data_IF_563735835070
#
_entry.id   IF_563735835070
#
_cell.length_a   1.000
_cell.length_b   1.000
_cell.length_c   1.000
_cell.angle_alpha   90.00
_cell.angle_beta   90.00
_cell.angle_gamma   90.00
#
_symmetry.space_group_name_H-M   'P 1'
#
loop_
_entity.id
_entity.type
_entity.pdbx_description
1 polymer ?
#
# COMPACT_ATOMS: atom_id res chain seq x y z
N UNK A 1 10.88 -8.82 9.77
CA UNK A 1 12.01 -9.69 9.94
C UNK A 1 12.78 -8.81 10.78
N UNK A 2 13.01 -8.52 11.89
CA UNK A 2 14.13 -8.24 13.18
C UNK A 2 15.54 -8.78 12.61
N UNK A 3 16.45 -7.70 13.07
CA UNK A 3 17.96 -8.49 12.96
C UNK A 3 17.98 -9.84 14.20
N UNK A 4 17.11 -9.75 15.21
CA UNK A 4 17.32 -10.79 16.26
C UNK A 4 16.84 -11.92 15.75
N UNK A 5 15.64 -11.88 15.11
CA UNK A 5 15.20 -13.06 14.44
C UNK A 5 16.19 -13.88 13.29
N UNK A 6 17.60 -12.97 12.97
CA UNK A 6 18.14 -13.94 11.44
C UNK A 6 18.84 -14.38 12.22
N UNK A 7 20.05 -14.01 13.59
CA UNK A 7 20.22 -14.67 14.20
C UNK A 7 20.53 -16.49 14.74
N UNK A 8 19.27 -16.31 14.81
CA UNK A 8 18.70 -17.66 15.39
C UNK A 8 18.23 -18.67 14.83
N UNK A 9 18.27 -18.29 13.70
CA UNK A 9 17.77 -19.51 12.21
C UNK A 9 18.57 -20.04 11.89
N UNK A 10 18.82 -21.61 12.16
CA UNK A 10 19.47 -22.54 11.37
C UNK A 10 19.49 -22.58 9.52
N UNK A 11 21.18 -22.85 9.13
CA UNK A 11 21.02 -22.02 7.63
C UNK A 11 20.18 -23.07 7.23
N UNK A 12 19.86 -24.22 7.64
CA UNK A 12 19.23 -25.38 6.74
C UNK A 12 17.60 -24.91 6.56
N UNK A 13 17.10 -24.44 7.63
CA UNK A 13 15.40 -23.64 7.99
C UNK A 13 15.68 -22.55 7.19
N UNK A 14 16.98 -21.83 6.61
CA UNK A 14 16.94 -20.50 5.44
C UNK A 14 16.85 -21.40 4.21
N UNK A 15 17.81 -22.28 4.18
CA UNK A 15 17.59 -22.46 2.34
C UNK A 15 15.99 -23.49 2.57
N UNK A 16 15.56 -24.02 2.82
CA UNK A 16 13.86 -24.77 3.06
C UNK A 16 13.03 -24.01 2.66
N UNK A 17 13.02 -22.63 3.47
CA UNK A 17 11.74 -21.37 3.93
C UNK A 17 12.58 -20.97 2.26
N UNK A 18 13.47 -20.79 1.84
CA UNK A 18 13.82 -20.06 0.22
C UNK A 18 13.02 -21.04 -1.03
N UNK A 19 13.54 -22.57 -0.71
CA UNK A 19 12.75 -23.27 -1.65
C UNK A 19 11.06 -23.33 -1.25
N UNK A 20 10.52 -23.35 -0.31
CA UNK A 20 9.15 -23.01 0.12
C UNK A 20 8.66 -21.67 -0.40
N UNK A 21 9.39 -20.34 -0.44
CA UNK A 21 9.10 -19.51 -0.99
C UNK A 21 8.97 -19.13 -2.41
N UNK A 22 9.82 -19.66 -3.20
CA UNK A 22 10.31 -19.72 -4.62
C UNK A 22 9.20 -20.79 -5.18
N UNK A 23 8.77 -21.95 -4.43
CA UNK A 23 7.84 -23.04 -5.04
C UNK A 23 6.28 -21.81 -5.09
N UNK A 24 6.25 -21.13 -4.01
CA UNK A 24 5.05 -20.60 -3.81
C UNK A 24 4.70 -19.65 -5.03
N UNK A 25 5.94 -18.86 -5.13
CA UNK A 25 6.44 -17.74 -6.03
C UNK A 25 5.40 -18.24 -7.61
N UNK A 26 6.24 -19.30 -7.85
CA UNK A 26 6.26 -20.19 -8.64
C UNK A 26 5.15 -21.28 -9.34
N UNK A 27 4.25 -21.19 -8.33
CA UNK A 27 2.75 -21.98 -8.42
C UNK A 27 1.97 -21.43 -9.52
N UNK A 28 1.23 -22.51 -10.28
CA UNK A 28 0.21 -21.74 -10.90
C UNK A 28 -0.84 -20.83 -10.52
N UNK A 29 -0.87 -21.63 -8.95
CA UNK A 29 -2.28 -21.00 -8.38
C UNK A 29 -1.33 -19.81 -7.68
N UNK A 30 -0.28 -19.11 -7.52
CA UNK A 30 0.00 -18.14 -6.96
C UNK A 30 -0.18 -17.26 -8.45
N UNK A 31 -0.03 -17.79 -10.09
CA UNK A 31 -0.12 -17.26 -11.02
C UNK A 31 -1.47 -16.71 -11.18
N UNK A 32 -2.21 -17.29 -11.15
CA UNK A 32 -3.83 -17.38 -11.21
C UNK A 32 -4.31 -16.55 -10.11
N UNK A 33 -3.44 -16.07 -8.93
CA UNK A 33 -4.17 -15.28 -8.02
C UNK A 33 -3.76 -13.77 -8.02
N UNK A 34 -2.53 -13.94 -9.04
CA UNK A 34 -2.03 -13.01 -8.96
C UNK A 34 -1.94 -11.63 -10.02
N UNK A 35 -2.87 -10.59 -10.83
CA UNK A 35 -3.78 -10.22 -11.43
C UNK A 35 -2.41 -8.88 -12.28
N UNK A 36 -1.47 -9.24 -11.70
CA UNK A 36 0.11 -8.51 -12.40
C UNK A 36 1.33 -8.31 -11.30
N UNK A 37 2.25 -8.83 -11.71
CA UNK A 37 3.40 -9.05 -11.30
C UNK A 37 4.23 -7.47 -11.27
N UNK A 38 3.42 -6.65 -12.66
CA UNK A 38 4.24 -5.37 -13.09
C UNK A 38 2.95 -4.26 -12.61
N UNK A 39 4.02 -3.52 -11.26
CA UNK A 39 3.00 -2.70 -10.48
C UNK A 39 2.30 -1.16 -11.40
N UNK A 40 2.69 -1.08 -12.67
CA UNK A 40 2.92 -0.36 -13.22
C UNK A 40 4.11 0.79 -13.43
N UNK A 41 4.14 1.16 -14.25
CA UNK A 41 5.17 2.16 -15.29
C UNK A 41 5.67 3.54 -14.33
N UNK A 42 5.11 3.69 -13.01
CA UNK A 42 5.11 5.02 -12.20
C UNK A 42 6.56 4.40 -11.24
N UNK A 43 7.49 5.67 -11.42
CA UNK A 43 8.34 5.18 -10.27
C UNK A 43 8.11 5.36 -8.45
N UNK A 44 8.18 4.13 -8.23
CA UNK A 44 7.31 3.93 -6.85
C UNK A 44 8.17 5.00 -5.58
N UNK A 45 9.51 5.48 -6.42
CA UNK A 45 10.24 7.01 -5.59
C UNK A 45 9.14 7.92 -5.83
N UNK A 46 8.73 8.22 -6.65
CA UNK A 46 8.00 9.56 -6.93
C UNK A 46 6.78 10.11 -6.71
N UNK A 47 6.58 10.26 -5.38
CA UNK A 47 5.28 10.14 -4.31
C UNK A 47 4.47 11.22 -5.00
N UNK A 48 3.05 11.57 -6.15
CA UNK A 48 2.46 12.17 -5.86
C UNK A 48 1.90 13.01 -4.07
N UNK A 49 1.97 14.39 -4.41
CA UNK A 49 1.73 14.85 -2.77
C UNK A 49 0.27 15.57 -3.08
N UNK A 50 -0.83 15.33 -2.41
CA UNK A 50 -2.24 15.44 -2.29
C UNK A 50 -2.31 16.44 -1.53
N UNK A 51 -3.45 17.61 -1.60
CA UNK A 51 -3.63 18.79 -1.10
C UNK A 51 -3.85 18.41 0.19
N UNK A 52 -3.65 19.80 0.88
CA UNK A 52 -3.68 19.48 2.68
C UNK A 52 -5.55 19.63 2.61
N UNK A 53 -6.29 18.71 3.44
CA UNK A 53 -7.54 18.59 3.71
C UNK A 53 -8.15 19.79 4.46
N UNK A 54 -7.24 20.21 5.37
CA UNK A 54 -7.68 21.87 5.97
C UNK A 54 -7.70 22.71 5.34
N UNK A 55 -6.89 23.07 4.26
CA UNK A 55 -6.85 24.45 3.94
C UNK A 55 -6.69 24.03 2.44
N UNK A 56 -6.89 23.33 1.77
CA UNK A 56 -6.11 22.76 0.05
C UNK A 56 -5.00 23.30 -0.05
N UNK A 57 -4.01 23.83 0.73
CA UNK A 57 -2.75 24.00 0.24
C UNK A 57 -1.70 22.97 0.06
N UNK A 58 -1.34 23.25 -0.93
CA UNK A 58 0.23 22.18 -1.34
C UNK A 58 1.32 21.81 -0.30
N UNK A 59 1.60 20.18 0.05
CA UNK A 59 2.53 20.91 0.89
C UNK A 59 3.94 20.86 0.49
N UNK A 60 5.06 21.11 0.94
CA UNK A 60 6.24 20.87 1.02
C UNK A 60 6.82 19.99 1.65
N UNK A 61 7.83 19.66 1.56
CA UNK A 61 8.52 17.96 1.59
C UNK A 61 10.21 18.80 2.36
N UNK A 62 10.41 18.77 3.36
CA UNK A 62 11.94 18.95 3.89
C UNK A 62 12.36 18.18 4.44
N UNK A 63 13.89 18.26 4.50
CA UNK A 63 14.99 17.80 5.66
C UNK A 63 14.85 18.70 6.93
N UNK A 64 14.78 17.84 7.79
CA UNK A 64 15.10 18.20 9.34
C UNK A 64 16.41 17.17 9.78
N UNK A 65 17.78 17.98 9.46
CA UNK A 65 18.77 16.98 9.77
C UNK A 65 18.66 15.56 8.57
N UNK A 66 18.67 14.32 9.82
CA UNK A 66 18.79 13.17 8.70
C UNK A 66 17.75 12.51 8.55
N UNK A 67 16.48 13.30 8.76
CA UNK A 67 15.13 13.05 8.59
C UNK A 67 14.21 13.85 7.62
N UNK A 68 13.08 13.64 7.20
CA UNK A 68 12.70 13.76 6.05
C UNK A 68 11.20 14.36 6.71
N UNK A 69 10.24 15.66 6.81
CA UNK A 69 9.17 16.02 7.43
C UNK A 69 8.07 16.41 6.05
N UNK A 70 7.05 16.52 6.13
CA UNK A 70 5.92 16.44 4.88
C UNK A 70 4.91 18.07 5.73
N UNK A 71 4.44 18.75 5.25
CA UNK A 71 4.40 20.36 6.27
C UNK A 71 3.05 21.04 4.91
N UNK A 72 2.14 21.56 5.38
CA UNK A 72 1.32 22.56 5.15
C UNK A 72 1.72 24.27 5.60
N UNK A 73 1.69 25.08 4.39
CA UNK A 73 1.59 26.56 5.72
C UNK A 73 0.66 26.47 6.65
N UNK A 74 -0.79 25.53 6.85
CA UNK A 74 -1.50 26.01 7.84
C UNK A 74 -1.00 24.97 9.28
N UNK A 75 0.00 24.51 9.22
CA UNK A 75 0.59 24.13 9.93
C UNK A 75 0.33 23.04 10.22
N UNK A 76 -0.52 21.88 9.77
CA UNK A 76 -0.90 20.67 9.65
C UNK A 76 0.70 19.72 8.90
N UNK A 77 1.34 19.02 9.48
CA UNK A 77 2.58 18.22 9.57
C UNK A 77 2.14 16.92 9.60
N UNK A 78 3.15 15.65 8.98
CA UNK A 78 3.14 14.68 9.51
C UNK A 78 4.08 14.03 11.04
N UNK A 79 3.49 13.42 11.98
CA UNK A 79 3.68 13.74 13.16
C UNK A 79 4.78 13.16 13.17
N UNK A 80 5.68 11.99 12.92
CA UNK A 80 6.86 11.39 12.64
C UNK A 80 7.86 11.60 11.23
N UNK A 81 8.53 12.36 11.94
CA UNK A 81 9.89 12.15 11.00
C UNK A 81 10.36 11.34 10.45
N UNK A 82 10.19 10.53 8.62
CA UNK A 82 10.34 9.81 7.78
C UNK A 82 12.33 9.90 7.81
N UNK A 83 12.60 8.58 7.47
CA UNK A 83 14.14 8.54 7.00
C UNK A 83 14.30 8.71 5.16
N UNK A 84 13.54 8.47 4.80
CA UNK A 84 13.50 8.93 3.44
C UNK A 84 12.36 9.83 2.88
N UNK A 85 13.02 10.39 1.84
CA UNK A 85 11.48 11.78 1.45
C UNK A 85 10.05 11.42 0.78
N UNK A 86 10.33 9.81 0.32
CA UNK A 86 9.48 9.16 -0.64
C UNK A 86 8.46 8.71 0.88
N UNK A 87 9.14 8.53 2.00
CA UNK A 87 8.35 7.73 3.13
C UNK A 87 7.30 8.72 3.78
N UNK A 88 8.42 10.26 3.66
CA UNK A 88 7.19 11.53 3.89
C UNK A 88 5.99 11.73 3.20
N UNK A 89 6.72 12.24 2.19
CA UNK A 89 5.36 12.23 1.46
C UNK A 89 4.70 10.63 1.07
N UNK A 90 4.62 9.77 1.60
CA UNK A 90 3.54 8.66 1.95
C UNK A 90 2.77 9.18 2.81
N UNK A 91 3.44 9.43 4.01
CA UNK A 91 3.00 9.99 4.93
C UNK A 91 2.14 10.98 5.02
N UNK A 92 2.39 11.69 4.31
CA UNK A 92 1.08 12.93 4.09
C UNK A 92 0.44 12.69 3.65
N UNK A 93 0.38 11.66 2.29
CA UNK A 93 -0.80 11.02 1.83
C UNK A 93 -1.99 10.39 3.07
N UNK A 94 -1.09 9.87 3.54
CA UNK A 94 -2.05 8.90 4.63
C UNK A 94 -2.83 9.87 5.64
N UNK A 95 -2.17 11.16 5.79
CA UNK A 95 -3.24 12.02 6.57
C UNK A 95 -4.21 12.31 5.92
N UNK A 96 -4.31 12.61 4.56
CA UNK A 96 -4.96 13.31 3.71
C UNK A 96 -5.84 12.53 2.88
N UNK A 97 -6.12 11.87 3.26
CA UNK A 97 -6.78 10.67 2.06
C UNK A 97 -8.03 11.04 1.22
N UNK A 98 -9.14 11.54 1.86
CA UNK A 98 -10.28 12.17 1.37
C UNK A 98 -9.77 13.29 0.48
N UNK A 99 -8.83 13.38 0.13
CA UNK A 99 -7.98 14.53 -1.20
C UNK A 99 -7.63 13.70 -2.36
N UNK A 100 -7.86 12.17 -2.05
CA UNK A 100 -7.08 11.31 -3.55
C UNK A 100 -8.60 10.41 -4.41
N UNK A 101 -8.67 10.13 -5.37
CA UNK A 101 -9.48 9.19 -5.05
C UNK A 101 -8.62 8.08 -6.11
N UNK A 102 -8.96 6.70 -5.33
CA UNK A 102 -8.20 5.13 -5.61
C UNK A 102 -8.01 5.04 -6.58
N UNK A 103 -8.83 5.30 -7.66
CA UNK A 103 -9.10 5.10 -9.19
C UNK A 103 -7.60 6.09 -10.50
N UNK A 104 -7.42 7.37 -9.39
CA UNK A 104 -6.42 8.05 -10.01
C UNK A 104 -4.96 7.40 -9.58
N UNK A 105 -5.30 6.26 -9.02
CA UNK A 105 -3.91 5.90 -8.29
C UNK A 105 -2.81 4.84 -9.30
N UNK A 106 -1.77 6.01 -9.47
CA UNK A 106 -0.67 5.51 -10.41
C UNK A 106 -0.25 4.27 -10.70
N UNK A 107 -0.56 2.99 -9.94
CA UNK A 107 -0.28 1.73 -9.41
C UNK A 107 -1.61 0.88 -9.58
N UNK A 108 -1.07 -0.25 -9.49
CA UNK A 108 -1.80 -1.68 -9.33
C UNK A 108 -2.89 -1.37 -10.62
N UNK A 109 -2.96 -0.87 -11.27
CA UNK A 109 -4.33 -0.53 -12.35
C UNK A 109 -5.46 -0.73 -12.07
N UNK A 110 -5.71 0.75 -10.77
CA UNK A 110 -6.96 0.80 -9.96
C UNK A 110 -8.20 0.88 -10.91
N UNK A 111 -7.99 1.81 -11.84
CA UNK A 111 -8.99 2.81 -12.98
C UNK A 111 -9.89 1.35 -13.42
N UNK A 112 -11.15 2.25 -12.73
CA UNK A 112 -12.58 1.50 -13.74
C UNK A 112 -13.03 0.22 -12.84
N UNK A 113 -12.21 0.31 -11.87
CA UNK A 113 -12.29 -0.95 -10.83
C UNK A 113 -13.83 -0.23 -9.45
N UNK A 114 -14.60 -1.17 -9.18
CA UNK A 114 -15.69 -0.59 -7.81
C UNK A 114 -14.51 -1.04 -6.44
N UNK A 115 -15.17 -0.69 -5.33
CA UNK A 115 -14.32 -1.13 -4.59
C UNK A 115 -14.00 -2.57 -4.06
N UNK A 116 -15.17 -3.21 -4.42
CA UNK A 116 -14.63 -4.53 -3.87
C UNK A 116 -13.85 -5.29 -4.89
N UNK A 117 -13.32 -5.07 -5.92
CA UNK A 117 -12.28 -5.71 -7.20
C UNK A 117 -11.33 -5.00 -6.74
N UNK A 118 -11.41 -3.54 -6.67
CA UNK A 118 -9.88 -3.13 -6.27
C UNK A 118 -9.46 -3.64 -4.95
N UNK A 119 -10.06 -4.04 -4.04
CA UNK A 119 -9.60 -4.56 -2.45
C UNK A 119 -9.31 -6.03 -3.01
N UNK A 120 -9.69 -6.93 -3.60
CA UNK A 120 -9.47 -8.26 -4.01
C UNK A 120 -8.16 -8.06 -4.81
N UNK A 121 -8.26 -7.18 -5.82
CA UNK A 121 -7.05 -6.94 -6.71
C UNK A 121 -5.31 -6.48 -5.87
N UNK A 122 -5.91 -5.79 -5.05
CA UNK A 122 -4.80 -4.94 -3.74
C UNK A 122 -4.36 -6.28 -2.89
N UNK A 123 -5.34 -6.88 -2.29
CA UNK A 123 -4.93 -8.24 -1.98
C UNK A 123 -3.95 -9.24 -2.24
N UNK A 124 -4.15 -9.59 -3.82
CA UNK A 124 -3.77 -10.25 -4.31
C UNK A 124 -1.79 -10.17 -4.58
N UNK A 125 -2.32 -8.52 -5.30
CA UNK A 125 -0.54 -7.82 -5.30
C UNK A 125 -0.09 -7.86 -3.87
N UNK A 126 -0.37 -7.59 -2.48
CA UNK A 126 -0.09 -7.07 -1.87
C UNK A 126 0.66 -8.58 -1.33
N UNK A 127 0.16 -9.80 -1.62
CA UNK A 127 0.71 -11.15 -0.63
C UNK A 127 1.97 -11.14 -1.88
N UNK A 128 1.85 -11.25 -3.21
CA UNK A 128 3.14 -11.58 -3.96
C UNK A 128 3.91 -10.18 -3.05
N UNK A 129 3.72 -9.11 -2.95
CA UNK A 129 4.80 -8.27 -2.99
C UNK A 129 5.49 -8.92 -1.52
N UNK A 130 4.98 -9.05 -0.18
CA UNK A 130 5.35 -9.67 0.85
C UNK A 130 5.91 -10.62 0.74
N UNK A 131 5.68 -11.71 -0.57
CA UNK A 131 6.13 -12.62 -0.66
C UNK A 131 7.64 -12.74 -1.36
N UNK A 132 7.77 -11.70 -2.31
CA UNK A 132 8.83 -11.40 -2.94
C UNK A 132 9.88 -10.78 -1.84
N UNK A 133 8.87 -9.45 -0.63
CA UNK A 133 9.99 -9.06 0.48
C UNK A 133 10.66 -10.39 1.50
N UNK A 134 9.49 -11.32 2.01
CA UNK A 134 10.09 -12.53 2.67
C UNK A 134 11.14 -13.25 2.41
N UNK A 135 11.19 -13.12 0.89
CA UNK A 135 12.43 -14.13 -0.17
C UNK A 135 14.02 -13.75 -0.26
N UNK A 136 13.80 -11.60 -0.67
CA UNK A 136 14.96 -11.16 -0.09
C UNK A 136 15.46 -11.15 1.05
N UNK A 137 14.34 -11.33 1.93
CA UNK A 137 15.07 -11.24 3.42
C UNK A 137 15.62 -12.65 3.87
N UNK A 138 15.11 -13.85 3.62
CA UNK A 138 15.55 -15.17 3.43
C UNK A 138 16.93 -15.48 2.41
N UNK A 139 17.43 -14.60 1.76
CA UNK A 139 18.55 -14.88 0.42
C UNK A 139 19.70 -14.26 1.16
N UNK A 140 18.93 -12.83 1.69
CA UNK A 140 20.20 -11.72 2.43
C UNK A 140 21.11 -12.89 3.51
N UNK A 141 19.87 -13.70 4.62
CA UNK A 141 20.58 -14.55 5.26
C UNK A 141 21.60 -15.54 4.99
N UNK A 142 20.91 -16.49 3.76
CA UNK A 142 21.37 -17.10 3.24
C UNK A 142 23.14 -16.91 2.94
N UNK A 143 22.67 -15.82 1.70
CA UNK A 143 24.10 -14.92 1.64
C UNK A 143 25.25 -14.59 2.61
N UNK A 144 24.37 -14.58 3.77
CA UNK A 144 25.60 -14.03 4.91
C UNK A 144 26.08 -15.03 5.96
N UNK A 145 25.01 -16.10 5.40
CA UNK A 145 25.56 -17.12 6.41
C UNK A 145 26.81 -18.44 5.50
N UNK A 146 26.61 -18.14 4.15
CA UNK A 146 26.82 -19.57 3.11
C UNK A 146 28.11 -18.79 2.48
N UNK A 147 28.82 -17.37 3.42
CA UNK A 147 29.88 -16.70 2.43
C UNK A 147 29.10 -16.76 0.94
N UNK A 148 28.05 -16.81 0.21
CA UNK A 148 27.82 -16.18 -1.10
C UNK A 148 28.18 -17.46 -1.85
N UNK A 149 28.54 -18.63 -1.42
CA UNK A 149 28.35 -19.88 -1.95
C UNK A 149 27.35 -20.68 -2.60
N UNK A 150 25.58 -20.04 -2.16
CA UNK A 150 24.31 -20.77 -2.41
C UNK A 150 23.61 -19.34 -3.28
N UNK A 151 23.72 -18.31 -2.34
CA UNK A 151 22.94 -17.20 -3.73
C UNK A 151 23.87 -15.81 -3.49
N UNK A 152 23.24 -14.90 -4.67
CA UNK A 152 23.49 -14.21 -4.45
C UNK A 152 23.01 -12.78 -3.25
N UNK A 153 23.49 -11.70 -2.95
CA UNK A 153 22.52 -10.69 -2.19
C UNK A 153 21.53 -9.86 -2.75
N UNK A 154 20.54 -9.74 -2.88
CA UNK A 154 19.56 -8.68 -2.83
C UNK A 154 20.07 -7.23 -3.01
N UNK A 155 19.74 -6.94 -4.10
CA UNK A 155 20.49 -5.14 -4.11
C UNK A 155 19.78 -4.33 -3.41
N UNK A 156 20.90 -3.73 -2.50
CA UNK A 156 19.56 -2.64 -1.80
C UNK A 156 18.56 -1.51 -2.64
N UNK A 157 18.89 -1.26 -3.34
CA UNK A 157 17.93 -0.77 -4.38
C UNK A 157 16.84 -1.96 -4.43
N UNK A 158 16.70 -2.91 -4.76
CA UNK A 158 15.80 -3.88 -4.76
C UNK A 158 14.73 -3.91 -3.90
N UNK A 159 15.35 -4.69 -2.72
CA UNK A 159 14.46 -4.39 -1.49
C UNK A 159 13.61 -3.37 -1.08
N UNK A 160 14.81 -1.97 -1.39
CA UNK A 160 14.05 -0.51 -1.32
C UNK A 160 12.90 -0.54 -1.90
N UNK A 161 13.21 -0.65 -2.99
CA UNK A 161 11.93 -0.46 -4.53
C UNK A 161 10.53 -1.87 -3.96
N UNK A 162 10.72 -2.85 -3.66
CA UNK A 162 9.50 -3.74 -3.12
C UNK A 162 9.22 -2.98 -1.87
N UNK A 163 9.73 -2.71 -0.30
CA UNK A 163 9.39 -1.62 0.55
C UNK A 163 8.36 -0.67 0.15
N UNK A 164 8.90 -0.23 -0.52
CA UNK A 164 8.04 1.22 -1.66
C UNK A 164 6.57 0.90 -2.13
N UNK A 165 6.77 -0.04 -2.99
CA UNK A 165 5.55 -0.74 -3.54
C UNK A 165 4.65 -1.28 -2.18
N UNK A 166 4.83 -1.89 -1.02
CA UNK A 166 4.36 -2.44 -0.01
C UNK A 166 3.62 -1.17 0.58
N UNK A 167 4.24 0.11 0.92
CA UNK A 167 4.06 1.17 1.20
C UNK A 167 2.14 1.87 0.17
N UNK A 168 2.85 1.56 -0.80
CA UNK A 168 1.88 2.16 -1.53
C UNK A 168 0.53 1.39 -1.84
N UNK A 169 0.58 -0.32 -2.05
CA UNK A 169 -0.60 -0.99 -1.55
C UNK A 169 -1.32 -0.70 -0.36
N UNK A 170 -0.65 -0.72 0.54
CA UNK A 170 -0.83 0.04 1.90
C UNK A 170 -2.20 1.60 2.28
N UNK A 171 -1.05 1.89 1.02
CA UNK A 171 -2.21 3.26 0.83
C UNK A 171 -3.77 3.35 0.25
N UNK A 172 -3.54 2.22 -1.12
CA UNK A 172 -4.28 2.02 -2.37
C UNK A 172 -5.21 1.46 -1.34
N UNK A 173 -5.18 0.08 -0.25
CA UNK A 173 -5.92 -0.23 0.59
C UNK A 173 -7.12 0.53 1.47
N UNK A 174 -6.39 1.65 2.43
CA UNK A 174 -7.02 2.59 2.85
C UNK A 174 -7.84 3.70 1.91
N UNK A 175 -7.19 3.64 0.87
CA UNK A 175 -8.35 4.28 -0.24
C UNK A 175 -9.54 4.01 -0.51
N UNK A 176 -9.02 2.75 -0.96
CA UNK A 176 -10.87 2.18 -1.27
C UNK A 176 -11.63 1.24 -0.02
N UNK A 177 -11.06 1.56 1.06
CA UNK A 177 -11.65 1.52 2.04
C UNK A 177 -12.55 2.52 2.64
N UNK A 178 -12.13 3.81 2.46
CA UNK A 178 -12.66 4.62 2.55
C UNK A 178 -14.17 5.04 1.79
N UNK A 179 -13.51 4.49 -0.10
CA UNK A 179 -14.50 5.01 -0.73
C UNK A 179 -15.83 3.78 -0.85
N UNK A 180 -15.40 2.51 0.13
CA UNK A 180 -16.37 1.99 0.24
C UNK A 180 -17.80 2.39 1.42
N UNK A 181 -16.50 3.05 2.05
CA UNK A 181 -17.54 3.40 3.20
C UNK A 181 -18.76 4.35 2.56
N UNK A 182 -18.22 5.56 2.14
CA UNK A 182 -18.82 6.56 1.78
C UNK A 182 -20.08 5.97 0.38
N UNK A 183 -19.85 4.81 0.14
CA UNK A 183 -21.15 4.16 -1.19
C UNK A 183 -21.72 3.48 0.25
N UNK A 184 -21.46 2.98 1.10
CA UNK A 184 -22.32 2.16 1.75
C UNK A 184 -23.48 3.35 2.75
N UNK A 185 -22.95 4.62 3.08
CA UNK A 185 -23.63 5.98 3.31
C UNK A 185 -24.58 6.40 2.77
N UNK A 186 -24.11 6.20 0.89
CA UNK A 186 -25.03 6.90 0.22
C UNK A 186 -26.10 5.82 -0.15
N UNK A 187 -26.23 4.57 0.07
CA UNK A 187 -27.25 3.48 -0.64
C UNK A 187 -27.97 3.61 0.58
N UNK A 188 -27.45 3.75 2.28
CA UNK A 188 -28.15 3.98 3.28
C UNK A 188 -29.56 5.33 3.51
N UNK A 189 -28.36 6.09 2.99
CA UNK A 189 -29.56 7.79 2.49
C UNK A 189 -30.71 7.18 1.58
N UNK A 190 -30.15 6.67 0.96
CA UNK A 190 -31.59 6.83 -0.70
C UNK A 190 -32.58 5.83 0.20
N UNK A 191 -32.35 4.97 0.48
CA UNK A 191 -33.42 3.86 1.18
C UNK A 191 -34.00 4.43 2.07
N UNK A 192 -33.69 5.44 3.12
CA UNK A 192 -34.59 6.31 3.77
C UNK A 192 -35.48 7.32 3.67
N UNK A 193 -34.54 7.89 2.36
CA UNK A 193 -35.38 8.75 1.77
C UNK A 193 -36.71 8.34 0.54
N UNK A 194 -36.93 7.07 0.40
CA UNK A 194 -38.08 6.23 -0.48
C UNK A 194 -38.66 6.08 0.72
N UNK A 195 -38.74 5.54 2.12
CA UNK A 195 -39.83 5.50 2.44
C UNK A 195 -40.59 6.64 3.29
N UNK A 196 -40.05 7.92 3.04
CA UNK A 196 -40.66 9.24 3.61
C UNK A 196 -42.16 9.56 2.37
N UNK A 197 -42.32 9.18 1.60
CA UNK A 197 -43.43 9.57 0.64
C UNK A 197 -44.91 8.66 0.61
N UNK A 198 -45.36 9.06 1.32
CA UNK A 198 -46.61 8.56 1.34
C UNK A 198 -47.70 9.06 2.74
N UNK A 199 -47.68 10.16 2.59
CA UNK A 199 -48.92 10.99 4.03
C UNK A 199 -49.32 12.00 3.07
N UNK A 200 -50.04 11.97 2.11
CA UNK A 200 -50.56 13.25 1.79
C UNK A 200 -51.76 12.97 0.67
N UNK A 201 -52.72 12.52 1.10
CA UNK A 201 -54.61 12.53 0.44
C UNK A 201 -55.55 11.60 0.63
N UNK A 202 -55.97 12.64 1.84
CA UNK A 202 -57.62 12.26 1.59
C UNK A 202 -57.88 13.34 2.93
N UNK A 203 -58.21 14.16 3.06
CA UNK A 203 -59.34 14.95 1.71
C UNK A 203 -60.57 14.85 1.95
N UNK A 204 -61.34 16.19 2.51
CA UNK A 204 -62.58 15.94 2.47
C UNK A 204 -63.53 14.93 3.24
N UNK A 205 -64.76 15.75 4.21
CA UNK A 205 -65.55 16.95 4.30
C UNK A 205 -65.56 17.80 5.64
#
# INVERSE_FOLDING_TARGET
>A
MSKDNRESMTIEYAIEKRKSLLAELNSDEHYDQTPTVAFGNHDPFSVPKVVCETCGGRPITRGEGTRWVAECGCGRRIKVPQKKRWQAELEWNWINLKSFNYRDFPLFGLSGLNPTEARERLAAIRKNIELRKALAGIETTVAIKTERAVCEKPGKGYVEKIDCYLKWCMWALRLVKVAASHETEKVSRRCSSKTGINAKSTGVE
#
